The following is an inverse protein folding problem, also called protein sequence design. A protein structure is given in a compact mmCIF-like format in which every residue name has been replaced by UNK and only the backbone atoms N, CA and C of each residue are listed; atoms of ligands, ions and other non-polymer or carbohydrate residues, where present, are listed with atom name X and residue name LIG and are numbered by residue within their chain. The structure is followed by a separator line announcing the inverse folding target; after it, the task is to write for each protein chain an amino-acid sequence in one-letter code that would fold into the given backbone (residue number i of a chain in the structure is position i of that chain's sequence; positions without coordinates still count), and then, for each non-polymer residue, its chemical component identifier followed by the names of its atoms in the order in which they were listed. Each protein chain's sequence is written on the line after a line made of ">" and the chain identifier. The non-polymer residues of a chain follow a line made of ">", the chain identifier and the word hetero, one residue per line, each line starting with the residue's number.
data_IF_492833733413
#
_entry.id   IF_492833733413
#
_cell.length_a   1.000
_cell.length_b   1.000
_cell.length_c   1.000
_cell.angle_alpha   90.00
_cell.angle_beta   90.00
_cell.angle_gamma   90.00
#
_symmetry.space_group_name_H-M   'P 1'
#
loop_
_entity.id
_entity.type
_entity.pdbx_description
1 polymer ?
#
# COMPACT_ATOMS: atom_id res chain seq x y z
N UNK A 1 13.19 -1.02 22.82
CA UNK A 1 12.05 -1.09 23.27
C UNK A 1 10.70 -1.13 21.87
N UNK A 2 11.63 -0.10 21.13
CA UNK A 2 10.44 0.12 20.22
C UNK A 2 10.40 -0.46 18.77
N UNK A 3 11.77 -1.07 18.54
CA UNK A 3 11.24 -2.47 17.05
C UNK A 3 10.45 -3.34 17.56
N UNK A 4 10.73 -4.16 18.62
CA UNK A 4 9.70 -5.49 18.98
C UNK A 4 8.15 -4.59 18.86
N UNK A 5 7.63 -3.40 19.12
CA UNK A 5 6.49 -2.67 19.09
C UNK A 5 6.15 -2.34 17.24
N UNK A 6 7.39 -2.17 16.57
CA UNK A 6 7.42 -1.82 15.21
C UNK A 6 6.85 -3.28 14.54
N UNK A 7 8.19 -4.21 14.55
CA UNK A 7 7.65 -5.44 13.95
C UNK A 7 5.89 -5.73 14.47
N UNK A 8 5.37 -5.89 15.71
CA UNK A 8 4.12 -6.19 15.71
C UNK A 8 3.09 -5.39 14.93
N UNK A 9 2.96 -4.17 15.10
CA UNK A 9 2.07 -3.71 14.31
C UNK A 9 2.63 -3.86 12.58
N UNK A 10 3.23 -3.68 12.21
CA UNK A 10 3.68 -3.71 10.84
C UNK A 10 3.02 -5.65 10.63
N UNK A 11 3.27 -6.49 11.40
CA UNK A 11 2.50 -8.07 11.42
C UNK A 11 0.94 -7.82 11.73
N UNK A 12 0.56 -6.98 12.44
CA UNK A 12 -1.01 -7.04 12.70
C UNK A 12 -1.30 -6.60 11.38
N UNK A 13 -0.74 -5.30 11.09
CA UNK A 13 -1.22 -4.72 9.82
C UNK A 13 -1.45 -5.71 8.54
N UNK A 14 -0.32 -6.40 8.38
CA UNK A 14 0.00 -7.02 7.51
C UNK A 14 -1.53 -8.77 7.39
N UNK A 15 -1.21 -9.34 8.55
CA UNK A 15 -2.83 -10.52 8.71
C UNK A 15 -3.78 -9.06 8.40
N UNK A 16 -4.11 -7.96 9.10
CA UNK A 16 -5.25 -7.60 8.45
C UNK A 16 -5.40 -7.16 6.73
N UNK A 17 -4.56 -7.12 6.27
CA UNK A 17 -4.23 -6.40 4.68
C UNK A 17 -4.61 -7.97 4.19
N UNK A 18 -4.32 -9.11 4.41
CA UNK A 18 -4.37 -10.51 3.84
C UNK A 18 -5.51 -11.19 3.90
N UNK A 19 -6.36 -10.69 5.32
CA UNK A 19 -7.70 -11.20 5.58
C UNK A 19 -8.81 -9.73 4.73
N UNK A 20 -8.39 -8.49 4.30
CA UNK A 20 -9.40 -7.74 3.24
C UNK A 20 -9.33 -8.55 1.70
N UNK A 21 -7.81 -9.13 1.77
CA UNK A 21 -7.73 -9.56 0.30
C UNK A 21 -8.44 -11.28 0.28
N UNK A 22 -8.50 -11.86 1.24
CA UNK A 22 -9.05 -12.88 0.92
C UNK A 22 -10.92 -12.73 0.85
N UNK A 23 -11.52 -12.16 1.48
CA UNK A 23 -12.42 -11.57 1.61
C UNK A 23 -12.73 -10.94 0.10
N UNK A 24 -12.13 -9.94 -0.08
CA UNK A 24 -12.55 -9.40 -1.13
C UNK A 24 -11.75 -9.97 -2.81
N UNK A 25 -10.73 -10.76 -3.03
CA UNK A 25 -10.27 -11.11 -3.73
C UNK A 25 -10.34 -12.51 -4.03
N UNK A 26 -10.46 -12.79 -5.45
CA UNK A 26 -11.04 -14.58 -6.14
C UNK A 26 -8.98 -14.96 -6.40
N UNK A 27 -7.94 -14.39 -6.04
CA UNK A 27 -6.52 -14.35 -6.29
C UNK A 27 -6.39 -15.91 -5.05
N UNK A 28 -5.48 -16.96 -5.32
CA UNK A 28 -4.89 -17.10 -4.49
C UNK A 28 -3.39 -16.63 -4.24
N UNK A 29 -3.18 -16.37 -2.87
CA UNK A 29 -2.59 -15.77 -2.34
C UNK A 29 -1.11 -16.15 -2.28
N UNK A 30 -0.04 -16.34 -2.64
CA UNK A 30 1.12 -16.51 -2.11
C UNK A 30 1.67 -16.67 -1.10
N UNK A 31 1.60 -17.67 0.24
CA UNK A 31 2.44 -17.46 1.48
C UNK A 31 3.42 -16.80 1.57
N UNK A 32 4.38 -16.30 0.25
CA UNK A 32 5.88 -15.66 0.52
C UNK A 32 5.41 -14.35 -0.17
N UNK A 33 6.06 -13.74 1.51
CA UNK A 33 5.95 -12.28 1.29
C UNK A 33 7.22 -11.47 1.36
N UNK A 34 6.42 -10.59 0.26
CA UNK A 34 8.22 -9.76 -0.05
C UNK A 34 7.72 -8.47 -0.01
N UNK A 35 8.49 -7.22 0.78
CA UNK A 35 8.60 -5.81 1.15
C UNK A 35 8.97 -5.18 0.28
N UNK A 36 8.23 -3.86 -0.44
CA UNK A 36 9.03 -2.87 -0.57
C UNK A 36 8.89 -1.51 0.34
N UNK A 37 9.41 -0.92 0.17
CA UNK A 37 9.63 0.12 1.20
C UNK A 37 9.28 1.68 0.34
N UNK A 38 8.10 2.65 0.89
CA UNK A 38 7.80 3.93 0.15
C UNK A 38 7.49 5.08 0.72
N UNK A 39 8.15 6.13 0.61
CA UNK A 39 8.30 7.52 1.12
C UNK A 39 6.97 8.04 0.64
N UNK A 40 5.80 8.37 0.93
CA UNK A 40 4.52 9.33 0.18
C UNK A 40 4.76 10.44 -0.65
N UNK A 41 6.08 11.14 -0.37
CA UNK A 41 6.30 12.19 -0.90
C UNK A 41 7.79 12.27 -2.11
N UNK A 42 7.60 10.76 -2.25
CA UNK A 42 8.33 10.45 -3.44
C UNK A 42 6.97 10.36 -5.04
N UNK A 43 6.01 10.00 -4.62
CA UNK A 43 5.04 10.51 -5.67
C UNK A 43 4.52 11.91 -6.17
N UNK A 44 4.82 11.62 -7.17
CA UNK A 44 4.30 13.00 -8.30
C UNK A 44 2.67 12.98 -8.87
N UNK A 45 2.23 14.29 -9.01
CA UNK A 45 0.78 14.23 -9.71
C UNK A 45 0.01 14.76 -9.11
N UNK A 46 -0.38 15.53 -10.13
CA UNK A 46 -2.37 16.78 -9.57
C UNK A 46 -3.27 16.23 -9.16
N UNK A 47 -3.22 15.01 -9.01
CA UNK A 47 -4.17 14.50 -8.56
C UNK A 47 -4.00 12.47 -8.27
N UNK A 48 -5.08 12.25 -7.55
CA UNK A 48 -5.18 10.65 -7.24
C UNK A 48 -4.26 9.87 -8.45
N UNK A 49 -4.74 9.92 -9.70
CA UNK A 49 -4.46 9.35 -10.61
C UNK A 49 -3.23 9.37 -11.47
N UNK A 50 -2.98 9.94 -11.61
CA UNK A 50 -1.67 10.91 -11.89
C UNK A 50 -0.14 10.29 -10.55
N UNK A 51 -0.94 10.29 -9.68
CA UNK A 51 -0.16 9.96 -8.32
C UNK A 51 -0.09 8.44 -8.38
N UNK A 52 -1.39 7.58 -8.60
CA UNK A 52 -1.41 6.03 -8.47
C UNK A 52 -0.23 5.67 -9.67
N UNK A 53 -0.39 6.17 -11.40
CA UNK A 53 0.69 5.63 -12.36
C UNK A 53 1.95 6.17 -11.94
N UNK A 54 2.23 7.40 -11.13
CA UNK A 54 3.82 7.46 -10.86
C UNK A 54 3.84 6.44 -10.00
N UNK A 55 3.44 6.00 -8.33
CA UNK A 55 3.37 5.23 -7.45
C UNK A 55 3.82 3.74 -8.36
N UNK A 56 2.78 3.31 -9.43
CA UNK A 56 3.17 1.93 -9.93
C UNK A 56 4.47 2.11 -10.63
N UNK A 57 4.28 2.83 -11.46
CA UNK A 57 5.62 3.03 -11.88
C UNK A 57 7.28 3.13 -10.96
N UNK A 58 7.46 3.88 -10.24
CA UNK A 58 8.24 3.78 -9.10
C UNK A 58 8.54 2.37 -8.35
N UNK A 59 7.85 2.38 -8.21
CA UNK A 59 7.07 0.67 -6.94
C UNK A 59 7.75 -0.65 -7.84
N UNK A 60 7.62 -0.29 -9.50
CA UNK A 60 7.97 -1.41 -9.98
C UNK A 60 9.45 -1.79 -9.87
N UNK A 61 10.41 -0.11 -9.84
CA UNK A 61 11.56 -0.57 -9.66
C UNK A 61 12.51 -1.01 -8.55
N UNK A 62 11.39 -0.57 -7.31
CA UNK A 62 12.34 -0.96 -6.11
C UNK A 62 12.84 -2.41 -5.96
N UNK A 63 13.36 -2.51 -4.94
CA UNK A 63 14.01 -3.55 -4.64
C UNK A 63 13.70 -4.50 -3.58
N UNK A 64 12.89 -5.87 -3.79
CA UNK A 64 12.51 -6.45 -2.98
C UNK A 64 12.76 -6.43 -1.19
N UNK A 65 12.98 -6.24 0.07
CA UNK A 65 12.97 -6.57 1.03
C UNK A 65 12.31 -7.68 1.82
N UNK A 66 13.29 -8.38 2.89
CA UNK A 66 12.27 -9.38 4.00
C UNK A 66 11.91 -7.95 4.68
N UNK A 67 11.18 -8.82 5.66
CA UNK A 67 10.20 -8.06 6.67
C UNK A 67 11.49 -7.13 7.66
N UNK A 68 12.64 -8.37 8.22
CA UNK A 68 13.44 -7.63 8.63
C UNK A 68 14.02 -6.24 8.37
N UNK A 69 14.39 -6.74 6.87
CA UNK A 69 14.86 -5.76 6.62
C UNK A 69 14.59 -4.38 6.62
N UNK A 70 12.96 -4.41 6.01
CA UNK A 70 11.99 -3.40 5.66
C UNK A 70 11.66 -2.68 7.17
N UNK A 71 11.71 -3.65 8.97
CA UNK A 71 11.50 -2.84 9.63
C UNK A 71 13.13 -2.02 9.92
N UNK A 72 14.38 -2.55 9.60
CA UNK A 72 15.50 -1.88 10.00
C UNK A 72 15.52 -0.46 9.64
N UNK A 73 15.21 -0.41 8.36
CA UNK A 73 14.94 0.80 7.24
C UNK A 73 13.71 1.67 8.02
N UNK A 74 12.85 1.16 8.32
CA UNK A 74 11.43 1.90 9.09
C UNK A 74 11.92 2.45 10.95
N UNK A 75 12.98 1.77 11.48
CA UNK A 75 13.36 1.77 12.79
C UNK A 75 14.25 3.04 12.45
N UNK A 76 14.94 3.06 11.77
CA UNK A 76 16.25 4.02 11.16
C UNK A 76 15.47 5.51 11.46
N UNK A 77 14.26 5.65 10.65
CA UNK A 77 12.88 6.80 10.70
C UNK A 77 11.96 6.96 11.75
N UNK A 78 12.26 6.16 12.90
CA UNK A 78 11.25 6.02 13.60
C UNK A 78 10.39 7.28 14.19
N UNK A 79 11.09 7.91 14.83
CA UNK A 79 10.87 8.97 15.46
C UNK A 79 10.50 10.09 14.85
N UNK A 80 10.69 10.42 13.00
CA UNK A 80 9.96 10.82 12.30
C UNK A 80 8.72 10.30 11.66
N UNK A 81 8.35 9.07 11.66
CA UNK A 81 7.41 8.53 11.37
C UNK A 81 6.01 8.98 12.08
N UNK A 82 4.94 9.17 10.79
CA UNK A 82 3.77 9.53 11.25
C UNK A 82 2.68 8.80 11.09
N UNK A 83 2.97 8.19 9.36
CA UNK A 83 1.36 6.64 9.21
C UNK A 83 2.60 5.79 8.53
N UNK A 84 1.89 4.92 8.79
CA UNK A 84 3.10 3.63 8.08
C UNK A 84 1.38 2.58 7.78
N UNK A 85 0.95 2.97 6.10
CA UNK A 85 0.00 1.78 5.31
C UNK A 85 0.71 0.76 4.39
N UNK A 86 0.12 -0.45 4.98
CA UNK A 86 0.29 -1.86 4.08
C UNK A 86 -0.84 -1.68 2.90
N UNK A 87 0.17 -1.86 1.82
CA UNK A 87 -1.02 -2.36 0.77
C UNK A 87 -0.69 -3.29 -0.15
N UNK A 88 -1.27 -4.08 -0.79
CA UNK A 88 -0.76 -5.55 -2.09
C UNK A 88 -0.26 -4.64 -2.94
N UNK A 89 0.85 -4.50 -3.48
CA UNK A 89 1.66 -4.05 -4.93
C UNK A 89 1.46 -4.75 -5.74
N UNK A 90 1.85 -6.22 -5.51
CA UNK A 90 1.34 -7.09 -6.66
C UNK A 90 1.39 -8.11 -6.01
N UNK A 91 0.48 -9.02 -6.39
CA UNK A 91 0.54 -11.13 -6.45
C UNK A 91 0.44 -11.57 -7.35
N UNK A 92 1.83 -12.42 -7.18
CA UNK A 92 1.60 -13.33 -8.06
C UNK A 92 2.37 -14.04 -7.70
N UNK A 93 2.34 -15.38 -9.09
CA UNK A 93 2.15 -17.11 -8.83
C UNK A 93 3.17 -17.71 -7.39
N UNK A 94 4.04 -17.11 -7.26
CA UNK A 94 4.81 -17.50 -6.51
C UNK A 94 5.23 -16.75 -5.23
N UNK A 95 5.03 -15.45 -5.16
CA UNK A 95 4.83 -14.18 -4.51
C UNK A 95 4.30 -13.12 -4.20
N UNK A 96 3.63 -12.75 -2.93
CA UNK A 96 3.41 -11.51 -2.98
C UNK A 96 4.09 -10.39 -2.32
N UNK A 97 4.10 -8.98 -3.05
CA UNK A 97 4.59 -7.82 -2.70
C UNK A 97 3.84 -6.84 -1.90
N UNK A 98 4.29 -6.51 -1.36
CA UNK A 98 3.61 -5.78 -0.14
C UNK A 98 4.43 -4.39 -0.15
N UNK A 99 3.80 -3.23 -1.11
CA UNK A 99 4.03 -2.24 -0.36
C UNK A 99 3.89 -1.55 1.20
N UNK A 100 5.07 -1.60 1.84
CA UNK A 100 4.78 -0.55 3.06
C UNK A 100 5.22 1.13 2.85
N UNK A 101 3.94 1.82 2.80
CA UNK A 101 4.38 3.43 2.25
C UNK A 101 3.94 3.76 4.28
N UNK A 102 5.11 5.07 4.22
CA UNK A 102 5.46 5.82 5.52
C UNK A 102 5.06 7.48 4.89
N UNK A 103 4.62 7.78 6.27
CA UNK A 103 4.40 9.03 5.75
C UNK A 103 5.48 10.04 6.90
N UNK A 104 6.64 10.70 6.83
CA UNK A 104 6.91 11.27 7.65
C UNK A 104 6.07 13.04 8.21
N UNK A 105 6.43 13.24 9.86
CA UNK A 105 6.08 14.32 10.69
C UNK A 105 6.73 15.77 10.13
N UNK A 106 7.79 15.50 9.49
CA UNK A 106 8.74 16.75 9.13
C UNK A 106 8.06 17.18 7.47
N UNK A 107 7.14 16.52 7.21
CA UNK A 107 6.62 17.01 5.82
C UNK A 107 5.15 17.88 6.16
N UNK A 108 5.05 17.48 7.45
CA UNK A 108 4.11 18.84 7.90
C UNK A 108 4.16 20.10 7.80
N UNK A 109 3.39 21.32 7.91
CA UNK A 109 3.55 22.45 8.55
C UNK A 109 3.98 22.66 10.00
N UNK A 110 5.00 24.02 9.94
CA UNK A 110 5.61 23.60 11.35
C UNK A 110 4.54 23.41 12.21
N UNK A 111 3.31 24.25 12.39
CA UNK A 111 2.56 24.46 13.20
C UNK A 111 1.66 22.93 13.43
N UNK A 112 1.79 22.58 12.73
CA UNK A 112 0.91 20.76 12.75
C UNK A 112 1.95 19.79 13.50
N UNK A 113 3.27 19.99 12.75
CA UNK A 113 4.48 19.24 13.22
C UNK A 113 4.70 19.31 14.62
N UNK A 114 4.41 20.52 15.17
CA UNK A 114 4.92 20.80 16.75
C UNK A 114 3.96 20.29 17.39
N UNK A 115 2.79 20.26 16.74
CA UNK A 115 1.45 18.64 17.27
C UNK A 115 1.69 17.94 17.98
N UNK A 116 2.07 17.19 16.50
CA UNK A 116 2.14 15.91 16.03
C UNK A 116 4.16 15.39 16.67
N UNK A 117 4.73 15.87 16.85
CA UNK A 117 6.28 15.39 17.01
C UNK A 117 5.99 14.06 17.77
N UNK A 118 5.68 14.40 19.34
CA UNK A 118 6.05 13.29 19.96
C UNK A 118 4.47 12.16 19.86
N UNK A 119 3.60 12.36 18.97
CA UNK A 119 2.91 11.24 18.66
C UNK A 119 3.34 9.67 18.32
N UNK A 120 3.01 8.71 18.30
CA UNK A 120 3.19 7.60 17.91
C UNK A 120 3.21 7.32 16.56
N UNK A 121 3.83 6.57 15.62
CA UNK A 121 3.50 6.48 14.12
C UNK A 121 2.16 5.38 14.59
N UNK A 122 1.01 5.82 13.31
CA UNK A 122 -0.14 5.01 13.17
C UNK A 122 0.60 3.73 12.20
N UNK A 123 -0.47 2.91 12.27
CA UNK A 123 0.07 1.57 11.69
C UNK A 123 -1.81 1.21 10.49
N UNK A 124 -1.92 0.84 9.34
CA UNK A 124 -2.89 0.93 8.86
C UNK A 124 -3.18 -0.38 7.82
N UNK A 125 -4.18 -1.24 7.51
CA UNK A 125 -4.14 -1.91 6.14
C UNK A 125 -4.72 -0.84 5.37
N UNK A 126 -4.39 -1.01 3.65
CA UNK A 126 -5.55 0.32 3.07
C UNK A 126 -5.33 -0.76 1.96
N UNK A 127 -6.92 -1.05 1.48
CA UNK A 127 -7.21 -2.13 0.35
C UNK A 127 -7.95 -1.37 -0.31
N UNK A 128 -7.62 -1.12 -1.79
CA UNK A 128 -8.27 -0.52 -2.88
C UNK A 128 -9.38 -1.00 -3.71
N UNK A 129 -10.34 -0.73 -3.59
CA UNK A 129 -11.81 -1.31 -3.98
C UNK A 129 -11.78 -0.92 -5.62
N UNK A 130 -11.99 -1.64 -6.66
CA UNK A 130 -12.44 -1.37 -7.88
C UNK A 130 -13.18 -0.13 -8.03
N UNK A 131 -13.12 0.74 -8.81
CA UNK A 131 -14.20 1.59 -9.00
C UNK A 131 -15.35 1.45 -9.81
N UNK A 132 -15.41 0.19 -10.44
CA UNK A 132 -16.47 -0.51 -10.89
C UNK A 132 -16.81 -1.57 -10.17
N UNK A 133 -16.48 -1.96 -8.92
CA UNK A 133 -16.43 -3.01 -7.99
C UNK A 133 -17.92 -3.06 -7.32
N UNK A 134 -18.97 -4.32 -7.94
CA UNK A 134 -20.20 -4.19 -7.41
C UNK A 134 -20.21 -4.73 -6.19
N UNK A 135 -20.82 -4.32 -5.17
CA UNK A 135 -21.07 -4.90 -3.82
C UNK A 135 -21.35 -6.87 -4.03
N UNK A 136 -20.62 -7.53 -3.22
CA UNK A 136 -20.43 -8.92 -3.34
C UNK A 136 -19.74 -9.13 -4.37
N UNK A 137 -18.96 -8.67 -5.02
CA UNK A 137 -18.36 -9.40 -6.50
C UNK A 137 -16.70 -9.27 -5.69
N UNK A 138 -16.06 -10.36 -5.93
CA UNK A 138 -14.72 -10.79 -5.81
C UNK A 138 -13.78 -10.35 -6.95
N UNK A 139 -12.39 -9.22 -7.08
CA UNK A 139 -12.17 -9.03 -7.93
C UNK A 139 -10.51 -9.33 -8.20
N UNK A 140 -9.49 -9.11 -8.98
CA UNK A 140 -8.85 -9.03 -8.86
C UNK A 140 -7.44 -8.43 -8.16
N UNK A 141 -6.69 -9.12 -7.46
CA UNK A 141 -5.93 -8.17 -6.14
C UNK A 141 -4.93 -7.08 -7.03
N UNK A 142 -4.82 -7.82 -7.90
CA UNK A 142 -3.82 -7.10 -8.92
C UNK A 142 -4.33 -5.74 -10.23
N UNK A 143 -5.87 -5.86 -9.80
CA UNK A 143 -6.25 -4.62 -10.31
C UNK A 143 -5.68 -3.12 -10.53
N UNK A 144 -5.18 -2.92 -9.79
CA UNK A 144 -4.67 -1.82 -9.88
C UNK A 144 -3.43 -1.37 -10.86
N UNK A 145 -2.53 -2.46 -10.42
CA UNK A 145 -1.30 -2.43 -11.30
C UNK A 145 -1.49 -3.24 -13.06
N UNK A 146 -2.67 -4.20 -13.00
CA UNK A 146 -2.58 -4.73 -14.05
C UNK A 146 -3.48 -4.05 -14.65
N UNK A 147 -2.98 -3.52 -16.44
CA UNK A 147 -3.63 -3.42 -17.25
C UNK A 147 -4.08 -4.76 -18.45
N UNK A 148 -4.49 -5.32 -17.17
CA UNK A 148 -5.44 -6.35 -17.72
C UNK A 148 -6.60 -6.08 -18.90
N UNK A 149 -6.69 -6.22 -20.20
CA UNK A 149 -7.68 -6.15 -20.90
C UNK A 149 -9.02 -6.11 -20.65
N UNK A 150 -9.22 -7.28 -19.66
CA UNK A 150 -10.89 -7.41 -18.79
C UNK A 150 -10.90 -5.94 -18.50
N UNK A 151 -9.83 -5.53 -17.33
CA UNK A 151 -10.11 -4.32 -16.73
C UNK A 151 -10.11 -3.14 -17.44
N UNK A 152 -9.69 -2.93 -18.77
CA UNK A 152 -9.67 -2.09 -19.32
C UNK A 152 -11.37 -1.76 -20.29
N UNK A 153 -11.53 -2.90 -20.39
CA UNK A 153 -12.63 -3.24 -20.91
C UNK A 153 -14.09 -2.62 -20.50
N UNK A 154 -14.07 -3.52 -19.01
CA UNK A 154 -14.70 -2.84 -17.67
C UNK A 154 -14.91 -1.59 -17.08
N UNK A 155 -13.60 -0.73 -17.44
CA UNK A 155 -13.23 0.49 -17.26
C UNK A 155 -13.94 1.33 -18.23
N UNK A 156 -13.71 0.81 -20.10
CA UNK A 156 -14.64 1.75 -20.89
C UNK A 156 -16.08 1.57 -20.90
N UNK A 157 -16.65 0.07 -20.60
CA UNK A 157 -17.98 0.22 -20.54
C UNK A 157 -18.43 1.14 -19.22
N UNK A 158 -17.85 1.24 -18.10
CA UNK A 158 -18.81 2.10 -17.04
C UNK A 158 -18.21 3.82 -17.68
N UNK A 159 -17.00 3.93 -18.45
CA UNK A 159 -17.23 5.30 -19.01
C UNK A 159 -18.36 5.63 -19.94
N UNK A 160 -18.42 4.61 -20.52
CA UNK A 160 -19.97 4.64 -22.19
C UNK A 160 -21.28 4.77 -20.76
N UNK A 161 -21.43 4.17 -19.63
CA UNK A 161 -22.71 4.54 -19.19
C UNK A 161 -22.84 5.85 -18.25
N UNK A 162 -21.47 6.49 -17.93
CA UNK A 162 -21.33 7.55 -17.13
C UNK A 162 -22.08 9.15 -18.49
N UNK A 163 -21.38 8.37 -19.51
CA UNK A 163 -21.75 9.10 -20.63
C UNK A 163 -23.74 9.13 -21.59
#
# INVERSE_FOLDING_TARGET
>A
MYQNNLKNNIQHSLDNLLRLVEIHCWNKISPNIIFILSDFNEFKGSNSSEQRIHRNKLNSLKIPLTLDAAIQVLNNEYDDLYDVNLYVFKALKKEIIIEIQYYRKSNFETDYYTKIKNNPPMFHAKFSLPFFGKSGVQYDVNWEASGRLRHIWSVFLYKLRLK
#
